data_IF_393249443525
#
_entry.id   IF_393249443525
#
_cell.length_a   1.000
_cell.length_b   1.000
_cell.length_c   1.000
_cell.angle_alpha   90.00
_cell.angle_beta   90.00
_cell.angle_gamma   90.00
#
_symmetry.space_group_name_H-M   'P 1'
#
loop_
_entity.id
_entity.type
_entity.pdbx_description
1 polymer ?
#
# COMPACT_ATOMS: atom_id res chain seq x y z
N UNK A 1 -3.37 -16.64 -9.07
CA UNK A 1 -4.22 -17.88 -9.42
C UNK A 1 -3.60 -19.36 -9.66
N UNK A 2 -4.17 -20.14 -8.86
CA UNK A 2 -3.62 -21.69 -8.91
C UNK A 2 -4.83 -22.34 -9.91
N UNK A 3 -4.02 -23.65 -10.71
CA UNK A 3 -4.78 -24.99 -11.42
C UNK A 3 -5.52 -25.57 -10.20
N UNK A 4 -5.36 -25.65 -8.87
CA UNK A 4 -5.66 -26.62 -8.43
C UNK A 4 -5.96 -26.04 -6.56
N UNK A 5 -6.90 -26.18 -6.60
CA UNK A 5 -7.44 -25.62 -5.08
C UNK A 5 -8.39 -26.56 -4.09
N UNK A 6 -8.42 -26.29 -2.84
CA UNK A 6 -9.18 -27.34 -2.49
C UNK A 6 -10.03 -26.72 -1.08
N UNK A 7 -10.50 -27.44 -0.51
CA UNK A 7 -11.78 -26.92 0.76
C UNK A 7 -11.28 -27.16 2.25
N UNK A 8 -11.20 -26.16 2.80
CA UNK A 8 -10.73 -26.34 4.13
C UNK A 8 -11.43 -27.38 5.18
N UNK A 9 -11.04 -28.05 5.83
CA UNK A 9 -11.91 -28.75 6.80
C UNK A 9 -13.11 -28.17 7.49
N UNK A 10 -13.29 -26.76 8.14
CA UNK A 10 -14.40 -25.78 7.93
C UNK A 10 -14.98 -25.60 6.91
N UNK A 11 -14.68 -25.65 5.69
CA UNK A 11 -15.88 -25.72 4.64
C UNK A 11 -16.47 -26.64 4.39
N UNK A 12 -16.56 -28.33 4.67
CA UNK A 12 -16.22 -29.39 4.48
C UNK A 12 -15.60 -29.93 3.55
N UNK A 13 -14.28 -29.47 3.49
CA UNK A 13 -12.88 -29.86 2.68
C UNK A 13 -12.39 -31.07 3.30
N UNK A 14 -10.58 -31.48 3.29
CA UNK A 14 -9.87 -32.21 3.94
C UNK A 14 -8.93 -31.29 4.31
N UNK A 15 -8.41 -30.18 3.55
CA UNK A 15 -7.43 -29.30 4.14
C UNK A 15 -7.68 -28.76 5.83
N UNK A 16 -5.99 -28.52 6.51
CA UNK A 16 -5.98 -27.94 7.45
C UNK A 16 -5.38 -26.93 7.38
N UNK A 17 -4.56 -26.62 6.65
CA UNK A 17 -3.70 -26.09 6.35
C UNK A 17 -4.10 -24.80 5.60
N UNK A 18 -3.77 -23.29 6.44
CA UNK A 18 -3.37 -22.12 5.01
C UNK A 18 -2.25 -21.63 5.23
N UNK A 19 -1.77 -20.47 4.48
CA UNK A 19 -0.36 -19.53 4.78
C UNK A 19 -0.18 -19.05 6.24
N UNK A 20 -1.28 -19.10 6.88
CA UNK A 20 -1.07 -18.41 8.49
C UNK A 20 -1.00 -19.49 9.37
N UNK A 21 -1.47 -20.36 9.31
CA UNK A 21 -1.13 -21.78 10.11
C UNK A 21 -0.04 -22.19 9.88
N UNK A 22 0.27 -22.06 8.65
CA UNK A 22 2.15 -22.64 8.44
C UNK A 22 2.99 -21.73 8.85
N UNK A 23 2.48 -20.30 8.17
CA UNK A 23 3.51 -19.29 8.89
C UNK A 23 3.31 -19.51 10.38
N UNK A 24 2.35 -19.43 11.37
CA UNK A 24 2.23 -19.60 12.96
C UNK A 24 3.52 -21.08 13.28
N UNK A 25 3.55 -21.98 12.42
CA UNK A 25 4.04 -22.85 13.14
C UNK A 25 5.62 -22.79 12.55
N UNK A 26 5.89 -22.14 11.31
CA UNK A 26 7.49 -21.82 11.02
C UNK A 26 7.69 -20.96 12.16
N UNK A 27 7.06 -19.68 12.43
CA UNK A 27 7.74 -19.18 13.41
C UNK A 27 7.72 -19.52 14.73
N UNK A 28 7.07 -20.44 15.14
CA UNK A 28 7.54 -21.08 16.29
C UNK A 28 8.04 -21.72 16.93
N UNK A 29 8.58 -22.57 15.14
CA UNK A 29 9.23 -23.92 15.54
C UNK A 29 11.23 -23.35 14.76
N UNK A 30 10.88 -22.86 14.06
CA UNK A 30 12.28 -22.76 12.91
C UNK A 30 12.96 -21.21 13.21
N UNK A 31 14.46 -21.41 13.19
CA UNK A 31 15.23 -20.21 13.31
C UNK A 31 15.89 -19.85 11.93
N UNK A 32 15.75 -20.61 10.78
CA UNK A 32 16.24 -20.38 9.65
C UNK A 32 15.02 -20.19 8.74
N UNK A 33 15.49 -19.03 7.62
CA UNK A 33 14.56 -19.77 6.27
C UNK A 33 13.96 -20.76 5.66
N UNK A 34 15.49 -21.51 5.94
CA UNK A 34 15.83 -22.76 5.25
C UNK A 34 14.44 -23.79 5.63
N UNK A 35 14.30 -23.81 7.45
CA UNK A 35 13.74 -24.83 8.24
C UNK A 35 12.25 -24.30 8.24
N UNK A 36 11.73 -23.18 7.53
CA UNK A 36 10.41 -22.39 7.79
C UNK A 36 10.03 -23.08 6.52
N UNK A 37 10.73 -23.20 5.39
CA UNK A 37 10.23 -23.87 4.14
C UNK A 37 9.86 -25.01 4.31
N UNK A 38 11.04 -25.91 4.70
CA UNK A 38 10.75 -27.85 4.94
C UNK A 38 9.92 -27.74 6.02
N UNK A 39 9.48 -27.07 6.89
CA UNK A 39 8.24 -27.24 8.01
C UNK A 39 6.96 -27.16 7.45
N UNK A 40 7.11 -25.69 6.62
CA UNK A 40 5.69 -25.61 5.90
C UNK A 40 4.96 -26.54 4.73
N UNK A 41 6.53 -26.89 3.88
CA UNK A 41 6.12 -27.91 2.96
C UNK A 41 5.68 -28.93 3.86
N UNK A 42 6.39 -29.93 4.32
CA UNK A 42 6.13 -30.76 5.00
C UNK A 42 4.86 -31.42 5.53
N UNK A 43 4.24 -30.02 6.72
CA UNK A 43 3.08 -29.85 7.04
C UNK A 43 2.01 -30.23 5.98
N UNK A 44 2.50 -29.14 5.42
CA UNK A 44 1.06 -28.87 3.89
C UNK A 44 1.26 -30.38 2.67
N UNK A 45 2.32 -30.88 2.35
CA UNK A 45 1.79 -32.05 1.88
C UNK A 45 1.93 -33.36 2.50
N UNK A 46 2.10 -33.52 3.79
CA UNK A 46 2.22 -35.18 4.39
C UNK A 46 1.46 -35.11 5.71
N UNK A 47 0.67 -34.04 5.99
CA UNK A 47 0.31 -33.70 7.50
C UNK A 47 -1.10 -33.75 7.64
N UNK A 48 -1.83 -32.74 6.31
CA UNK A 48 -2.52 -31.80 6.69
C UNK A 48 -3.37 -31.25 5.07
N UNK A 49 -2.70 -30.94 4.00
CA UNK A 49 -3.05 -30.22 2.90
C UNK A 49 -2.91 -28.66 3.01
N UNK A 50 -2.97 -28.24 1.91
CA UNK A 50 -3.28 -26.89 1.78
C UNK A 50 -4.51 -26.11 1.21
N UNK A 51 -5.39 -25.12 2.17
CA UNK A 51 -5.85 -24.35 1.27
C UNK A 51 -6.19 -22.94 0.94
N UNK A 52 -6.22 -22.43 -0.08
CA UNK A 52 -6.46 -21.01 -0.14
C UNK A 52 -7.15 -19.76 0.64
N UNK A 53 -7.33 -18.74 0.55
CA UNK A 53 -8.19 -17.93 0.75
C UNK A 53 -9.60 -18.02 0.96
N UNK A 54 -10.00 -18.78 -0.70
CA UNK A 54 -11.51 -19.40 -0.87
C UNK A 54 -10.49 -20.45 -1.68
N UNK A 55 -11.86 -21.10 -2.08
CA UNK A 55 -11.75 -22.59 -3.35
C UNK A 55 -11.98 -22.49 -4.64
N UNK A 56 -11.93 -20.87 -5.29
CA UNK A 56 -11.80 -20.58 -6.14
C UNK A 56 -10.23 -20.61 -7.03
N UNK A 57 -10.22 -20.91 -8.03
CA UNK A 57 -8.43 -21.08 -8.63
C UNK A 57 -7.72 -19.79 -9.13
N UNK A 58 -8.68 -18.60 -8.60
CA UNK A 58 -7.82 -17.29 -8.37
C UNK A 58 -7.17 -16.68 -7.26
N UNK A 59 -7.57 -17.53 -6.15
CA UNK A 59 -7.14 -17.36 -4.78
C UNK A 59 -6.57 -18.41 -4.29
N UNK A 60 -7.19 -19.83 -4.78
CA UNK A 60 -6.68 -20.98 -4.32
C UNK A 60 -5.43 -21.45 -3.78
N UNK A 61 -3.90 -20.42 -3.80
CA UNK A 61 -2.69 -20.73 -4.22
C UNK A 61 -1.71 -19.58 -3.44
N UNK A 62 -1.07 -19.77 -3.06
CA UNK A 62 -0.34 -18.30 -1.95
C UNK A 62 1.12 -18.21 -2.39
N UNK A 63 1.43 -17.44 -1.68
CA UNK A 63 3.33 -16.83 -2.16
C UNK A 63 3.51 -16.27 -1.00
N UNK A 64 4.76 -16.97 0.01
CA UNK A 64 4.96 -16.35 1.15
C UNK A 64 6.57 -15.82 0.59
N UNK A 65 7.11 -14.61 1.42
CA UNK A 65 8.52 -14.26 1.45
C UNK A 65 9.43 -14.71 2.82
N UNK A 66 10.37 -15.73 2.57
CA UNK A 66 11.01 -16.30 4.27
C UNK A 66 12.25 -15.32 3.72
N UNK A 67 13.03 -15.10 5.20
CA UNK A 67 14.39 -14.83 5.09
C UNK A 67 14.80 -14.28 6.90
N UNK A 68 15.87 -14.99 6.35
CA UNK A 68 16.96 -14.69 7.91
C UNK A 68 18.20 -13.66 7.72
N UNK A 69 19.03 -13.68 8.55
CA UNK A 69 20.22 -12.93 8.39
C UNK A 69 20.68 -12.79 7.61
N UNK A 70 20.84 -14.55 6.93
CA UNK A 70 21.83 -15.19 5.82
C UNK A 70 21.19 -15.37 4.35
N UNK A 71 19.87 -15.89 4.42
CA UNK A 71 18.92 -15.58 3.14
C UNK A 71 17.68 -15.48 3.33
N UNK A 72 17.45 -15.40 1.97
CA UNK A 72 15.94 -14.93 1.70
C UNK A 72 15.29 -16.18 0.77
N UNK A 73 14.11 -15.90 0.56
CA UNK A 73 13.42 -17.69 -0.34
C UNK A 73 11.99 -16.59 -0.45
N UNK A 74 12.21 -16.99 -1.76
CA UNK A 74 10.24 -17.18 -2.51
C UNK A 74 10.08 -18.41 -2.19
N UNK A 75 8.18 -18.90 -1.72
CA UNK A 75 7.66 -20.15 -1.76
C UNK A 75 6.34 -19.47 -2.12
N UNK A 76 5.84 -20.21 -3.20
CA UNK A 76 4.71 -20.85 -3.40
C UNK A 76 3.99 -22.29 -2.92
N UNK A 77 2.56 -22.18 -3.16
CA UNK A 77 1.94 -23.00 -2.29
C UNK A 77 0.86 -23.42 -3.12
N UNK A 78 0.34 -24.35 -3.32
CA UNK A 78 -1.54 -24.48 -3.48
C UNK A 78 -1.50 -25.74 -2.76
N UNK A 79 -3.09 -26.42 -3.12
CA UNK A 79 -3.66 -27.75 -2.97
C UNK A 79 -2.95 -28.30 -4.46
N UNK A 80 -2.99 -29.79 -3.70
CA UNK A 80 -2.70 -31.14 -4.49
C UNK A 80 -4.97 -31.53 -4.80
N UNK A 81 -4.93 -32.08 -5.73
CA UNK A 81 -5.78 -32.81 -6.37
C UNK A 81 -6.98 -33.17 -5.72
N UNK A 82 -6.61 -34.17 -4.82
CA UNK A 82 -6.76 -34.80 -3.06
C UNK A 82 -7.59 -33.90 -2.46
N UNK A 83 -6.73 -32.74 -1.93
CA UNK A 83 -7.34 -31.86 -0.82
C UNK A 83 -6.57 -32.16 0.70
N UNK A 84 -5.64 -33.28 0.38
CA UNK A 84 -5.47 -34.30 1.59
C UNK A 84 -3.49 -33.53 1.49
N UNK A 85 -2.94 -33.31 0.36
CA UNK A 85 -1.57 -32.83 0.40
C UNK A 85 -1.44 -31.37 -0.15
N UNK A 86 -0.39 -30.88 -0.36
CA UNK A 86 0.09 -29.86 -1.29
C UNK A 86 0.48 -30.02 -2.20
N UNK A 87 1.21 -29.04 -3.13
CA UNK A 87 1.95 -28.66 -4.07
C UNK A 87 3.16 -27.36 -3.40
N UNK A 88 3.90 -27.60 -3.82
CA UNK A 88 4.62 -26.51 -3.47
C UNK A 88 6.32 -25.91 -4.02
N UNK A 89 6.63 -25.04 -4.49
CA UNK A 89 8.22 -24.65 -4.65
C UNK A 89 8.42 -23.56 -4.03
N UNK A 90 10.27 -23.53 -3.63
CA UNK A 90 10.62 -22.46 -3.20
C UNK A 90 12.15 -22.39 -4.24
N UNK A 91 12.21 -20.81 -4.00
CA UNK A 91 13.31 -20.58 -4.64
C UNK A 91 14.42 -19.29 -3.81
N UNK A 92 15.75 -19.43 -3.61
CA UNK A 92 16.80 -18.42 -3.35
C UNK A 92 16.46 -17.28 -3.63
N UNK A 93 16.40 -16.55 -3.41
CA UNK A 93 16.87 -15.20 -3.67
C UNK A 93 18.30 -14.62 -3.76
N UNK A 94 19.43 -14.76 -5.44
CA UNK A 94 20.57 -14.01 -5.01
C UNK A 94 21.23 -13.66 -4.08
N UNK A 95 22.28 -12.94 -3.56
CA UNK A 95 23.09 -12.19 -2.77
C UNK A 95 22.70 -10.76 -3.56
N UNK A 96 22.84 -9.92 -3.18
CA UNK A 96 22.55 -8.25 -4.08
C UNK A 96 21.87 -8.33 -5.24
N UNK A 97 20.59 -9.39 -4.70
CA UNK A 97 19.40 -9.01 -5.92
C UNK A 97 18.45 -8.82 -4.79
N UNK A 98 17.20 -8.71 -5.64
CA UNK A 98 15.65 -8.07 -5.38
C UNK A 98 15.15 -9.03 -6.03
N UNK A 99 13.82 -9.71 -5.37
CA UNK A 99 12.89 -10.40 -5.89
C UNK A 99 11.48 -9.39 -5.77
N UNK A 100 10.65 -9.35 -6.24
CA UNK A 100 9.08 -8.44 -6.38
C UNK A 100 8.34 -9.72 -6.56
N UNK A 101 7.30 -10.09 -5.42
CA UNK A 101 6.27 -11.07 -5.28
C UNK A 101 4.79 -10.39 -5.73
N UNK A 102 4.41 -10.16 -6.73
CA UNK A 102 2.45 -9.95 -6.60
C UNK A 102 1.91 -10.96 -6.13
N UNK A 103 0.51 -10.59 -7.14
CA UNK A 103 -0.04 -11.27 -7.16
C UNK A 103 -0.33 -12.82 -7.79
N UNK A 104 1.01 -13.64 -8.29
CA UNK A 104 0.65 -14.37 -8.77
C UNK A 104 2.49 -15.36 -9.18
N UNK A 105 2.23 -16.15 -9.37
CA UNK A 105 3.54 -17.09 -9.61
C UNK A 105 4.58 -16.78 -10.14
N UNK A 106 5.92 -16.50 -9.63
CA UNK A 106 7.60 -16.06 -10.15
C UNK A 106 8.44 -16.89 -10.32
N UNK A 107 8.15 -18.19 -9.65
CA UNK A 107 9.03 -19.43 -10.02
C UNK A 107 8.70 -20.19 -10.75
N UNK A 108 9.43 -19.52 -12.25
CA UNK A 108 8.95 -20.28 -13.26
C UNK A 108 10.07 -21.97 -13.53
N UNK A 109 11.48 -21.36 -14.05
CA UNK A 109 12.22 -22.06 -14.28
C UNK A 109 13.01 -23.08 -13.28
N UNK A 110 12.80 -24.24 -12.74
CA UNK A 110 13.30 -24.77 -11.76
C UNK A 110 14.54 -25.97 -12.68
N UNK A 111 16.27 -25.49 -11.60
CA UNK A 111 17.02 -26.40 -11.29
C UNK A 111 16.67 -27.61 -10.33
N UNK A 112 16.23 -28.28 -10.41
CA UNK A 112 15.86 -29.55 -9.10
C UNK A 112 16.79 -30.25 -8.39
N UNK A 113 18.02 -30.36 -9.22
CA UNK A 113 19.20 -30.72 -8.86
C UNK A 113 19.92 -29.93 -8.09
N UNK A 114 19.90 -28.54 -8.52
CA UNK A 114 20.20 -27.55 -7.04
C UNK A 114 19.29 -27.33 -5.66
N UNK A 115 19.57 -28.27 -5.00
CA UNK A 115 19.33 -28.26 -3.89
C UNK A 115 19.67 -26.97 -2.29
N UNK A 116 20.42 -26.23 -3.13
CA UNK A 116 21.10 -25.02 -2.35
C UNK A 116 20.22 -23.37 -3.11
N UNK A 117 19.63 -23.59 -4.31
CA UNK A 117 19.17 -22.44 -4.65
C UNK A 117 17.35 -22.91 -4.85
N UNK A 118 16.89 -24.84 -5.25
CA UNK A 118 15.70 -24.52 -5.05
C UNK A 118 15.03 -25.79 -4.42
N UNK A 119 14.02 -25.90 -3.66
CA UNK A 119 13.17 -26.80 -2.84
C UNK A 119 12.05 -26.90 -3.94
N UNK A 120 11.11 -28.33 -3.66
CA UNK A 120 9.69 -28.63 -4.56
C UNK A 120 9.40 -29.65 -3.75
N UNK A 121 8.25 -29.57 -4.02
CA UNK A 121 7.41 -31.16 -2.81
C UNK A 121 7.61 -32.37 -4.03
N UNK A 122 7.72 -33.46 -3.59
CA UNK A 122 8.02 -34.30 -3.65
C UNK A 122 6.95 -34.91 -5.63
N UNK A 123 5.36 -34.39 -4.91
CA UNK A 123 4.84 -35.19 -5.49
C UNK A 123 3.91 -33.89 -7.08
N UNK A 124 5.11 -32.49 -6.82
CA UNK A 124 4.85 -31.73 -8.19
C UNK A 124 4.97 -32.13 -9.74
N UNK A 125 5.94 -32.82 -9.74
CA UNK A 125 6.17 -33.48 -10.92
C UNK A 125 5.49 -34.64 -11.35
N UNK A 126 5.21 -35.51 -10.59
CA UNK A 126 3.87 -36.30 -11.06
C UNK A 126 2.60 -36.01 -11.26
N UNK A 127 2.28 -35.17 -10.55
CA UNK A 127 0.95 -34.11 -10.51
C UNK A 127 1.17 -33.57 -11.63
N UNK A 128 2.20 -33.00 -12.18
CA UNK A 128 1.67 -32.14 -13.59
C UNK A 128 1.85 -32.94 -14.36
N UNK A 129 2.55 -33.96 -14.51
CA UNK A 129 2.21 -35.29 -15.81
C UNK A 129 1.25 -36.06 -15.40
N UNK A 130 0.82 -35.86 -14.69
CA UNK A 130 -0.56 -37.01 -14.38
C UNK A 130 -1.74 -35.80 -15.18
N UNK A 131 -1.70 -34.49 -14.94
CA UNK A 131 -2.42 -33.40 -15.34
C UNK A 131 -2.50 -32.90 -16.78
N UNK A 132 -1.69 -33.50 -17.49
CA UNK A 132 -1.28 -32.75 -18.67
C UNK A 132 -0.38 -31.25 -18.66
N UNK A 133 0.02 -31.02 -17.06
CA UNK A 133 0.50 -29.62 -17.06
C UNK A 133 2.24 -29.20 -17.63
N UNK A 134 2.67 -30.84 -17.76
CA UNK A 134 3.98 -30.76 -17.98
C UNK A 134 3.71 -32.21 -18.65
N UNK A 135 4.61 -32.18 -19.97
CA UNK A 135 5.16 -33.46 -20.80
C UNK A 135 6.32 -34.25 -20.14
N UNK A 136 7.16 -33.84 -19.24
CA UNK A 136 7.96 -34.63 -18.51
C UNK A 136 9.18 -34.43 -19.06
N UNK A 137 9.43 -33.50 -20.03
CA UNK A 137 10.90 -33.18 -21.06
C UNK A 137 11.06 -31.90 -20.54
N UNK A 138 12.27 -31.42 -20.44
CA UNK A 138 12.90 -30.28 -20.35
C UNK A 138 13.18 -29.64 -18.82
N UNK A 139 13.62 -28.36 -18.92
CA UNK A 139 13.53 -27.90 -17.52
C UNK A 139 11.96 -28.03 -16.88
N UNK A 140 11.55 -28.38 -15.47
CA UNK A 140 10.26 -28.01 -15.04
C UNK A 140 10.19 -26.43 -14.69
N UNK A 141 9.06 -26.01 -15.00
CA UNK A 141 8.66 -24.81 -14.75
C UNK A 141 7.31 -24.87 -13.91
N UNK A 142 7.72 -24.65 -12.72
CA UNK A 142 6.01 -24.60 -11.63
C UNK A 142 5.23 -23.11 -12.15
N UNK A 143 5.55 -22.03 -11.93
CA UNK A 143 4.34 -21.40 -12.56
C UNK A 143 3.76 -22.17 -13.81
N UNK A 144 4.23 -22.06 -14.70
CA UNK A 144 3.53 -22.49 -15.93
C UNK A 144 2.51 -23.82 -15.61
N UNK A 145 3.64 -24.90 -14.99
CA UNK A 145 2.53 -25.90 -14.43
C UNK A 145 1.17 -25.75 -13.54
N UNK A 146 1.50 -24.86 -12.79
CA UNK A 146 0.64 -25.48 -11.57
C UNK A 146 -0.49 -23.25 -11.97
N UNK A 147 0.33 -22.12 -12.22
CA UNK A 147 -0.54 -20.98 -12.24
C UNK A 147 -1.60 -20.99 -13.51
N UNK A 148 -2.78 -19.74 -13.42
CA UNK A 148 -3.38 -19.53 -14.45
C UNK A 148 -3.24 -18.17 -15.05
N UNK A 149 -1.90 -17.44 -14.38
CA UNK A 149 -0.91 -16.04 -14.89
C UNK A 149 -1.82 -15.49 -13.95
N UNK A 150 -2.20 -14.23 -14.70
CA UNK A 150 -2.84 -13.22 -14.13
C UNK A 150 -4.21 -13.07 -13.42
N UNK A 151 -4.66 -13.03 -12.48
CA UNK A 151 -6.27 -12.61 -12.69
C UNK A 151 -7.47 -11.40 -12.50
N UNK A 152 -8.28 -11.14 -12.48
CA UNK A 152 -8.93 -9.88 -13.08
C UNK A 152 -9.09 -9.61 -14.34
N UNK A 153 -7.45 -8.57 -14.34
CA UNK A 153 -7.06 -8.42 -15.73
C UNK A 153 -5.71 -8.21 -16.37
N UNK A 154 -4.91 -8.27 -17.16
CA UNK A 154 -3.94 -8.82 -17.95
C UNK A 154 -3.10 -8.03 -17.20
N UNK A 155 -2.93 -6.95 -16.43
CA UNK A 155 -1.85 -6.11 -15.64
C UNK A 155 -2.01 -6.28 -14.22
N UNK A 156 -2.67 -6.71 -13.78
CA UNK A 156 -3.22 -6.85 -12.28
C UNK A 156 -1.96 -7.08 -11.57
N UNK A 157 -1.04 -7.86 -12.10
CA UNK A 157 -0.04 -8.20 -10.83
C UNK A 157 1.30 -7.52 -11.66
N UNK A 158 1.58 -8.23 -12.92
CA UNK A 158 2.54 -7.99 -13.74
C UNK A 158 2.84 -5.70 -13.65
N UNK A 159 1.75 -4.93 -13.97
CA UNK A 159 2.37 -3.59 -13.71
C UNK A 159 3.19 -3.89 -12.25
N UNK A 160 2.70 -4.31 -11.23
CA UNK A 160 3.23 -3.59 -9.87
C UNK A 160 4.27 -4.41 -9.63
N UNK A 161 4.71 -5.99 -10.09
CA UNK A 161 5.81 -6.15 -10.73
C UNK A 161 7.00 -5.11 -11.36
N UNK A 162 6.62 -4.83 -12.53
CA UNK A 162 7.59 -3.47 -13.48
C UNK A 162 7.70 -2.61 -12.91
N UNK A 163 6.99 -1.95 -11.63
CA UNK A 163 7.09 -0.68 -11.02
C UNK A 163 8.04 -0.42 -9.91
N UNK A 164 8.13 -1.78 -9.12
CA UNK A 164 8.88 -2.08 -8.06
C UNK A 164 10.33 -2.34 -8.93
N UNK A 165 10.62 -2.84 -9.98
CA UNK A 165 11.74 -3.14 -10.31
C UNK A 165 12.55 -1.46 -11.13
N UNK A 166 11.48 -1.33 -12.03
CA UNK A 166 11.67 0.30 -12.05
C UNK A 166 12.08 1.37 -11.50
N UNK A 167 11.64 0.73 -10.24
CA UNK A 167 11.93 1.78 -8.92
C UNK A 167 13.64 1.65 -8.63
N UNK A 168 13.56 0.09 -8.36
CA UNK A 168 15.18 -0.29 -7.84
C UNK A 168 16.07 -0.33 -8.62
N UNK A 169 15.68 -0.29 -10.19
CA UNK A 169 16.62 -0.55 -11.12
C UNK A 169 16.28 0.00 -12.03
N UNK A 170 15.89 0.87 -12.50
CA UNK A 170 15.65 2.15 -13.61
C UNK A 170 16.39 2.42 -14.82
N UNK A 171 18.06 1.52 -14.71
CA UNK A 171 18.81 1.13 -16.20
C UNK A 171 18.05 0.40 -17.06
N UNK A 172 17.31 -0.72 -16.34
CA UNK A 172 17.00 -1.71 -17.51
C UNK A 172 16.16 -1.23 -18.36
N UNK A 173 15.39 0.32 -18.51
CA UNK A 173 13.98 0.19 -19.23
C UNK A 173 13.09 -0.81 -19.55
N UNK A 174 12.88 -1.03 -18.43
CA UNK A 174 11.78 -2.60 -18.25
C UNK A 174 10.55 -2.32 -19.20
N UNK A 175 10.17 -2.75 -20.44
CA UNK A 175 8.96 -3.05 -21.08
C UNK A 175 7.64 -2.81 -20.12
N UNK A 176 7.01 -2.22 -19.29
CA UNK A 176 5.77 -1.94 -18.77
C UNK A 176 4.66 -2.81 -19.85
N UNK A 177 4.60 -3.09 -20.90
CA UNK A 177 3.46 -3.57 -21.63
C UNK A 177 3.66 -5.75 -21.18
N UNK A 178 4.48 -5.97 -20.42
CA UNK A 178 4.87 -7.33 -20.59
C UNK A 178 3.70 -8.09 -19.71
N UNK A 179 2.87 -9.07 -19.98
CA UNK A 179 2.05 -9.63 -19.26
C UNK A 179 2.13 -10.96 -18.67
N UNK A 180 1.53 -11.36 -17.51
CA UNK A 180 1.92 -12.92 -16.93
C UNK A 180 0.92 -13.58 -17.19
N UNK A 181 1.24 -14.48 -18.25
CA UNK A 181 0.42 -15.88 -18.72
C UNK A 181 1.28 -17.07 -18.16
N UNK A 182 0.33 -18.30 -18.42
CA UNK A 182 0.91 -19.36 -18.13
C UNK A 182 2.05 -20.35 -19.31
N UNK A 183 1.95 -19.67 -20.09
CA UNK A 183 2.92 -19.86 -21.08
C UNK A 183 4.15 -18.99 -21.57
N UNK A 184 4.12 -17.70 -20.94
CA UNK A 184 5.31 -16.91 -21.21
C UNK A 184 4.96 -16.21 -19.73
N UNK A 185 6.38 -15.62 -19.34
CA UNK A 185 7.12 -15.18 -18.19
C UNK A 185 7.14 -13.46 -18.60
N UNK A 186 6.91 -12.62 -17.71
CA UNK A 186 6.75 -10.95 -18.04
C UNK A 186 8.17 -11.03 -17.41
N UNK A 187 8.81 -10.71 -15.80
CA UNK A 187 10.12 -9.76 -16.03
C UNK A 187 10.60 -11.63 -14.68
N UNK A 188 11.88 -11.00 -14.91
CA UNK A 188 13.01 -12.48 -14.15
C UNK A 188 12.69 -12.41 -12.43
N UNK A 189 12.79 -13.65 -12.36
CA UNK A 189 12.98 -14.12 -11.17
C UNK A 189 13.05 -12.70 -9.60
N UNK A 190 14.24 -12.31 -10.17
CA UNK A 190 15.12 -11.81 -9.52
C UNK A 190 16.00 -10.60 -10.46
N UNK A 191 16.08 -9.15 -9.85
CA UNK A 191 16.75 -8.53 -10.17
C UNK A 191 18.24 -7.56 -9.28
N UNK A 192 19.50 -7.73 -9.70
CA UNK A 192 20.54 -6.96 -9.24
C UNK A 192 19.96 -5.70 -9.29
N UNK A 193 19.74 -4.71 -8.48
CA UNK A 193 19.34 -3.44 -8.16
C UNK A 193 20.80 -2.26 -8.74
N UNK A 194 20.40 -1.17 -9.15
CA UNK A 194 21.22 -0.30 -9.81
C UNK A 194 22.31 0.30 -8.57
N UNK A 195 21.58 0.53 -7.35
CA UNK A 195 22.83 0.64 -6.07
C UNK A 195 21.95 -0.06 -5.14
N UNK A 196 22.91 -0.44 -3.98
CA UNK A 196 22.61 -0.68 -2.90
C UNK A 196 20.89 -0.43 -2.23
N UNK A 197 20.34 -0.96 -1.85
CA UNK A 197 18.65 -0.69 -1.58
C UNK A 197 18.53 -0.62 0.23
N UNK A 198 18.51 0.77 0.44
CA UNK A 198 18.03 1.32 1.98
C UNK A 198 16.14 0.61 2.05
N UNK A 199 16.29 0.75 3.45
CA UNK A 199 14.34 1.02 4.00
C UNK A 199 13.80 1.52 2.94
N UNK A 200 14.36 2.97 3.33
CA UNK A 200 13.56 4.13 2.71
C UNK A 200 13.03 4.08 1.27
N UNK A 201 13.40 2.81 0.36
CA UNK A 201 13.55 2.47 -0.98
C UNK A 201 12.62 2.01 -0.64
N UNK A 202 12.25 0.54 -0.02
CA UNK A 202 10.92 -0.40 0.06
C UNK A 202 10.15 0.33 0.42
N UNK A 203 10.03 1.73 1.50
CA UNK A 203 8.81 2.23 2.19
C UNK A 203 8.33 2.77 0.77
N UNK A 204 9.13 3.46 -0.19
CA UNK A 204 8.92 4.36 -1.77
C UNK A 204 8.37 3.04 -2.61
N UNK A 205 8.38 1.81 -2.30
CA UNK A 205 7.61 0.63 -3.35
C UNK A 205 6.13 0.63 -2.49
N UNK A 206 6.45 0.27 -1.74
CA UNK A 206 4.78 0.38 -0.81
C UNK A 206 4.03 1.36 -0.94
N UNK A 207 4.33 2.66 -1.09
CA UNK A 207 3.55 4.11 -1.22
C UNK A 207 3.52 4.33 -2.80
N UNK A 208 3.92 3.10 -3.74
CA UNK A 208 4.00 3.90 -5.46
C UNK A 208 2.25 3.78 -5.54
N UNK A 209 1.83 4.31 -6.62
CA UNK A 209 0.74 4.41 -7.04
C UNK A 209 0.91 4.89 -8.66
N UNK A 210 2.18 4.80 -9.69
CA UNK A 210 2.53 4.77 -10.49
C UNK A 210 3.12 6.49 -11.27
N UNK A 211 2.74 6.99 -10.07
CA UNK A 211 4.00 8.50 -10.18
C UNK A 211 4.62 8.60 -11.03
N UNK A 212 4.38 9.67 -11.89
CA UNK A 212 5.83 9.86 -12.67
C UNK A 212 5.69 9.12 -14.41
N UNK A 213 4.67 8.18 -14.70
CA UNK A 213 4.36 7.05 -15.47
C UNK A 213 3.31 7.67 -16.53
N UNK A 214 2.74 6.92 -17.47
CA UNK A 214 1.68 6.43 -18.10
C UNK A 214 0.97 6.19 -17.56
N UNK A 215 1.30 5.14 -16.94
CA UNK A 215 0.26 4.64 -15.75
C UNK A 215 -0.51 4.85 -14.59
N UNK A 216 -0.11 6.47 -13.86
CA UNK A 216 0.21 7.31 -13.25
C UNK A 216 -1.53 7.29 -12.62
N UNK A 217 -1.92 7.31 -11.35
CA UNK A 217 -3.42 7.06 -10.97
C UNK A 217 -3.52 8.63 -10.62
N UNK A 218 -2.49 9.37 -10.89
CA UNK A 218 -2.80 11.04 -10.64
C UNK A 218 -2.61 11.62 -11.71
N UNK A 219 -3.38 12.05 -12.34
CA UNK A 219 -3.30 13.62 -13.04
C UNK A 219 -4.72 14.40 -13.81
N UNK A 220 -4.79 15.31 -14.83
CA UNK A 220 -5.61 16.03 -15.13
C UNK A 220 -6.74 15.08 -15.98
N UNK A 221 -7.40 14.22 -15.47
CA UNK A 221 -8.55 13.45 -16.08
C UNK A 221 -9.66 12.92 -15.26
N UNK A 222 -10.86 12.90 -15.14
CA UNK A 222 -12.12 12.46 -14.54
C UNK A 222 -11.97 11.85 -14.03
N UNK A 223 -10.84 10.40 -14.32
CA UNK A 223 -11.07 9.09 -12.91
C UNK A 223 -10.50 9.77 -11.83
N UNK A 224 -9.01 10.97 -12.13
CA UNK A 224 -8.42 11.36 -10.62
C UNK A 224 -9.18 12.66 -9.97
N UNK A 225 -9.89 13.13 -10.62
CA UNK A 225 -10.77 14.33 -10.31
C UNK A 225 -10.15 15.68 -10.20
N UNK A 226 -10.68 16.63 -9.74
CA UNK A 226 -10.24 17.67 -9.45
C UNK A 226 -8.93 18.31 -9.08
N UNK A 227 -8.35 17.27 -8.02
CA UNK A 227 -7.55 17.36 -6.76
C UNK A 227 -6.69 16.25 -7.19
N UNK A 228 -6.69 15.43 -7.98
CA UNK A 228 -5.56 14.39 -8.60
C UNK A 228 -5.42 13.26 -7.64
N UNK A 229 -6.78 12.86 -7.17
CA UNK A 229 -6.80 11.59 -6.31
C UNK A 229 -5.98 10.27 -7.21
N UNK A 230 -5.51 9.56 -6.56
CA UNK A 230 -4.91 7.98 -6.86
C UNK A 230 -6.28 6.76 -6.51
N UNK A 231 -7.19 7.40 -5.61
CA UNK A 231 -7.83 6.21 -5.48
C UNK A 231 -9.28 5.97 -6.75
N UNK A 232 -9.71 4.59 -6.89
CA UNK A 232 -10.00 4.19 -7.83
C UNK A 232 -11.03 2.86 -6.66
N UNK A 233 -12.15 3.48 -6.53
CA UNK A 233 -13.42 2.17 -5.98
C UNK A 233 -13.47 1.30 -6.86
N UNK A 234 -12.94 -0.22 -6.48
CA UNK A 234 -13.67 -1.01 -7.27
C UNK A 234 -14.46 -2.08 -6.86
N UNK A 235 -15.05 -2.96 -7.47
CA UNK A 235 -15.66 -4.32 -7.35
C UNK A 235 -17.11 -3.77 -6.76
N UNK A 236 -17.66 -2.94 -7.60
CA UNK A 236 -18.84 -2.71 -7.42
C UNK A 236 -20.18 -3.39 -8.42
N UNK A 237 -20.96 -3.51 -8.23
CA UNK A 237 -22.07 -4.12 -9.21
C UNK A 237 -22.42 -3.28 -10.87
N UNK A 238 -22.01 -2.21 -10.92
CA UNK A 238 -22.00 -1.63 -11.90
C UNK A 238 -20.43 -1.65 -12.89
N UNK A 239 -19.59 -2.28 -12.09
CA UNK A 239 -18.39 -2.72 -12.82
C UNK A 239 -18.37 -3.81 -13.48
N UNK A 240 -19.42 -4.85 -13.43
CA UNK A 240 -19.50 -6.16 -13.69
C UNK A 240 -20.58 -6.00 -15.05
N UNK A 241 -21.17 -4.93 -15.31
CA UNK A 241 -21.44 -4.77 -16.69
C UNK A 241 -20.79 -4.10 -17.50
N UNK A 242 -19.52 -3.85 -17.44
CA UNK A 242 -18.96 -3.12 -18.03
C UNK A 242 -18.28 -4.52 -18.66
N UNK A 243 -18.45 -4.77 -20.22
CA UNK A 243 -18.12 -6.21 -20.71
C UNK A 243 -16.46 -6.38 -20.67
N UNK A 244 -15.92 -4.78 -20.82
CA UNK A 244 -14.08 -4.87 -20.72
C UNK A 244 -13.61 -3.87 -20.07
N UNK A 245 -12.91 -3.34 -19.21
CA UNK A 245 -12.33 -2.47 -18.81
C UNK A 245 -11.86 -2.88 -16.96
N UNK A 246 -10.49 -2.24 -16.42
CA UNK A 246 -10.25 -2.38 -15.17
C UNK A 246 -9.99 -1.25 -15.09
N UNK A 247 -9.53 -0.77 -13.73
CA UNK A 247 -8.24 0.16 -13.39
C UNK A 247 -7.10 -0.21 -13.36
N UNK A 248 -6.01 0.49 -13.58
CA UNK A 248 -4.61 -0.03 -13.11
C UNK A 248 -5.04 -0.20 -11.74
N UNK A 249 -3.86 -1.10 -11.20
CA UNK A 249 -4.09 -1.91 -9.61
C UNK A 249 -2.65 -1.23 -8.69
N UNK A 250 -2.44 -0.06 -8.35
CA UNK A 250 -1.50 0.16 -7.72
C UNK A 250 -0.56 -0.94 -6.69
N UNK A 251 0.37 -0.24 -6.54
CA UNK A 251 1.19 -1.29 -4.66
C UNK A 251 -0.05 -0.58 -3.41
N UNK A 252 0.31 1.01 -3.40
CA UNK A 252 -0.10 1.50 -2.77
C UNK A 252 -2.36 1.73 -2.84
N UNK A 253 -2.88 1.00 -1.86
CA UNK A 253 -4.12 0.96 -2.63
C UNK A 253 -5.28 1.63 -0.97
N UNK A 254 -6.44 1.83 -1.24
CA UNK A 254 -7.00 2.48 -0.56
C UNK A 254 -7.74 1.18 0.45
N UNK A 255 -7.98 -0.01 0.32
CA UNK A 255 -8.41 -0.70 0.62
C UNK A 255 -7.05 -1.72 1.71
N UNK A 256 -5.65 -1.21 1.59
CA UNK A 256 -4.50 -2.04 2.13
C UNK A 256 -4.93 -1.85 3.84
N UNK A 257 -5.33 -2.87 4.69
CA UNK A 257 -5.27 -3.12 6.24
C UNK A 257 -3.56 -2.12 6.58
N UNK A 258 -2.78 -2.94 6.20
CA UNK A 258 -1.24 -2.57 6.79
C UNK A 258 -0.01 -3.05 5.91
N UNK A 259 0.83 -2.46 6.06
CA UNK A 259 2.07 -2.81 5.17
C UNK A 259 3.01 -2.99 5.97
N UNK A 260 3.95 -4.19 5.84
CA UNK A 260 5.18 -4.63 7.21
C UNK A 260 6.75 -4.60 5.60
N UNK A 261 7.51 -4.15 6.55
CA UNK A 261 9.03 -4.13 6.27
C UNK A 261 9.83 -4.72 7.33
N UNK A 262 10.07 -6.13 7.59
CA UNK A 262 11.11 -7.00 8.20
C UNK A 262 12.54 -6.88 7.77
N UNK A 263 13.68 -5.67 8.78
CA UNK A 263 14.70 -5.90 8.67
C UNK A 263 15.03 -6.82 9.51
N UNK A 264 16.18 -8.15 8.86
CA UNK A 264 16.58 -9.01 9.63
C UNK A 264 18.38 -8.38 9.43
N UNK A 265 18.97 -7.47 10.00
CA UNK A 265 20.64 -7.75 9.88
C UNK A 265 21.51 -8.74 10.51
N UNK A 266 22.75 -8.96 10.23
CA UNK A 266 23.57 -9.91 10.31
C UNK A 266 23.63 -9.90 12.12
N UNK A 267 23.25 -8.70 12.82
CA UNK A 267 23.75 -8.45 14.46
C UNK A 267 22.50 -9.27 15.35
N UNK A 268 21.32 -9.78 14.05
CA UNK A 268 20.37 -10.79 15.01
C UNK A 268 19.27 -9.54 15.79
N UNK A 269 19.32 -8.12 15.57
CA UNK A 269 18.46 -7.19 16.32
C UNK A 269 17.19 -6.94 14.73
N UNK A 270 16.75 -8.05 14.51
CA UNK A 270 15.32 -8.39 13.71
C UNK A 270 14.67 -6.90 13.72
N UNK A 271 14.03 -5.63 13.16
CA UNK A 271 12.90 -5.13 13.12
C UNK A 271 11.98 -5.42 12.27
N UNK A 272 11.02 -4.95 12.93
CA UNK A 272 9.68 -4.94 11.91
C UNK A 272 9.02 -3.32 11.98
N UNK A 273 8.91 -2.83 11.06
CA UNK A 273 8.42 -0.99 10.55
C UNK A 273 6.95 -1.78 10.02
N UNK A 274 5.93 -1.20 10.87
CA UNK A 274 4.45 -1.09 9.99
C UNK A 274 3.87 -0.18 9.97
N UNK A 275 3.01 0.17 8.92
CA UNK A 275 2.52 0.95 8.53
C UNK A 275 0.94 0.60 8.43
N UNK A 276 0.00 1.32 9.80
CA UNK A 276 -1.43 0.52 9.22
C UNK A 276 -2.39 1.44 8.22
N UNK A 277 -3.30 0.89 7.50
CA UNK A 277 -3.92 1.38 6.10
C UNK A 277 -3.09 1.74 4.94
N UNK A 278 -3.16 2.38 4.19
CA UNK A 278 -2.39 2.60 2.77
C UNK A 278 -1.05 3.26 3.12
N UNK A 279 -0.13 3.19 2.72
CA UNK A 279 0.98 3.40 2.68
C UNK A 279 1.21 4.64 2.38
N UNK A 280 0.95 5.32 1.01
CA UNK A 280 1.30 6.35 0.46
C UNK A 280 0.40 7.90 1.42
N UNK A 281 -0.44 7.39 2.37
CA UNK A 281 -0.69 8.43 3.70
C UNK A 281 -1.09 7.87 4.89
N UNK A 282 0.23 6.68 5.22
CA UNK A 282 0.49 6.21 6.26
C UNK A 282 1.78 6.34 6.53
N UNK A 283 2.03 6.20 7.87
CA UNK A 283 3.38 6.26 8.03
C UNK A 283 4.11 4.90 9.10
N UNK A 284 5.17 4.38 8.44
CA UNK A 284 6.08 3.53 8.52
C UNK A 284 6.82 4.12 9.98
N UNK A 285 6.53 3.17 11.31
CA UNK A 285 6.99 2.82 12.65
C UNK A 285 7.41 1.67 13.01
N UNK A 286 8.82 1.47 13.67
CA UNK A 286 9.24 0.19 14.47
C UNK A 286 8.40 0.24 15.41
N UNK A 287 7.22 -1.47 14.89
CA UNK A 287 6.38 -2.00 15.94
C UNK A 287 6.84 -3.02 16.75
N UNK A 288 7.81 -3.55 16.49
CA UNK A 288 8.64 -4.85 17.32
C UNK A 288 9.87 -4.64 16.95
N UNK A 289 10.73 -5.26 18.16
CA UNK A 289 11.97 -6.19 17.83
C UNK A 289 12.44 -7.20 18.52
N UNK A 290 13.53 -7.74 17.40
CA UNK A 290 13.29 -9.29 18.04
C UNK A 290 13.58 -9.76 19.49
N UNK A 291 14.12 -8.80 20.39
CA UNK A 291 13.93 -8.74 21.65
C UNK A 291 13.03 -8.03 22.56
N UNK A 292 11.81 -7.61 21.81
CA UNK A 292 10.39 -6.99 22.28
C UNK A 292 9.84 -8.34 22.57
N UNK A 293 8.92 -7.91 23.75
CA UNK A 293 7.90 -8.95 24.51
C UNK A 293 6.69 -8.48 24.44
N UNK A 294 6.09 -7.31 24.08
CA UNK A 294 4.44 -7.05 23.40
C UNK A 294 4.83 -6.26 22.76
N UNK A 295 3.35 -6.00 21.77
CA UNK A 295 3.34 -4.93 20.70
C UNK A 295 2.81 -3.39 21.03
N UNK A 296 3.02 -2.89 20.87
CA UNK A 296 2.88 -1.25 21.78
C UNK A 296 1.65 -0.92 21.38
N UNK A 297 0.51 -0.06 22.30
CA UNK A 297 -0.88 0.08 22.21
C UNK A 297 -1.50 0.80 20.50
N UNK A 298 -0.85 1.09 20.50
CA UNK A 298 -0.99 2.06 18.73
C UNK A 298 -1.32 1.50 17.83
N UNK A 299 -0.94 0.69 17.82
CA UNK A 299 -0.95 -0.92 16.53
C UNK A 299 -1.66 -1.35 16.05
N UNK A 300 -2.34 -1.91 17.72
CA UNK A 300 -3.22 -2.91 18.17
C UNK A 300 -4.48 -2.03 17.91
N UNK A 301 -5.32 -2.86 16.96
CA UNK A 301 -6.83 -2.68 16.72
C UNK A 301 -8.39 -3.59 17.53
N UNK A 302 -8.61 -2.64 18.06
CA UNK A 302 -10.18 -3.25 18.68
C UNK A 302 -11.02 -3.68 17.52
N UNK A 303 -11.69 -4.94 17.55
CA UNK A 303 -12.27 -5.12 15.98
C UNK A 303 -13.73 -5.31 16.96
N UNK A 304 -14.13 -4.25 18.07
CA UNK A 304 -15.40 -3.76 18.48
C UNK A 304 -16.28 -2.97 17.71
N UNK A 305 -16.35 -2.90 16.14
CA UNK A 305 -16.96 -1.97 15.42
C UNK A 305 -17.22 -0.20 15.37
N UNK A 306 -16.59 -0.32 16.28
CA UNK A 306 -16.26 1.15 17.05
C UNK A 306 -14.78 1.71 16.12
N UNK A 307 -14.94 3.14 16.19
CA UNK A 307 -13.51 3.55 15.95
C UNK A 307 -12.57 3.92 17.31
N UNK A 308 -11.71 3.18 17.52
CA UNK A 308 -10.70 3.22 18.54
C UNK A 308 -9.73 4.36 18.21
N UNK A 309 -9.70 5.70 19.38
CA UNK A 309 -8.90 7.09 18.72
C UNK A 309 -7.68 6.24 19.37
N UNK A 310 -7.23 5.39 19.88
CA UNK A 310 -5.85 5.09 20.40
C UNK A 310 -5.23 4.21 19.68
N UNK A 311 -6.04 3.82 18.27
CA UNK A 311 -4.84 2.89 17.27
C UNK A 311 -4.33 3.81 16.41
N UNK A 312 -3.20 3.80 16.13
CA UNK A 312 -3.03 4.16 14.76
C UNK A 312 -3.46 3.77 13.46
N UNK A 313 -4.07 2.99 12.99
CA UNK A 313 -5.37 2.83 12.00
C UNK A 313 -5.86 3.55 11.85
N UNK A 314 -6.65 3.46 12.95
CA UNK A 314 -7.67 4.44 12.73
C UNK A 314 -7.22 6.35 12.54
N UNK A 315 -6.19 6.64 13.45
CA UNK A 315 -5.42 7.94 12.67
C UNK A 315 -5.03 8.05 11.24
N UNK A 316 -4.63 6.92 10.58
CA UNK A 316 -4.09 6.59 9.59
C UNK A 316 -4.78 6.88 8.19
N UNK A 317 -6.24 6.24 8.49
CA UNK A 317 -7.45 6.12 7.89
C UNK A 317 -7.97 7.84 7.86
N UNK A 318 -7.97 8.24 9.09
CA UNK A 318 -9.08 9.45 9.53
C UNK A 318 -7.55 10.85 8.46
N UNK A 319 -6.68 10.49 8.29
CA UNK A 319 -5.79 11.04 7.36
C UNK A 319 -5.77 11.03 6.20
N UNK A 320 -5.82 9.68 5.77
CA UNK A 320 -5.99 9.15 4.26
C UNK A 320 -7.35 9.26 3.28
N UNK A 321 -8.01 9.40 4.34
CA UNK A 321 -9.88 9.65 4.07
C UNK A 321 -10.19 11.44 4.21
N UNK A 322 -9.32 11.98 4.87
CA UNK A 322 -9.34 13.50 4.83
C UNK A 322 -8.63 14.07 3.65
N UNK A 323 -7.44 13.57 3.19
CA UNK A 323 -6.69 13.79 1.94
C UNK A 323 -7.82 13.91 0.39
N UNK A 324 -8.38 12.54 0.80
CA UNK A 324 -9.14 12.34 -0.58
C UNK A 324 -10.34 13.22 -0.57
N UNK A 325 -10.94 13.37 0.30
CA UNK A 325 -12.39 13.69 0.10
C UNK A 325 -12.65 15.66 0.48
N UNK A 326 -11.59 16.17 0.99
CA UNK A 326 -10.66 17.90 0.42
C UNK A 326 -9.93 17.66 -0.61
N UNK A 327 -8.81 18.09 -0.60
CA UNK A 327 -7.66 18.55 -2.36
C UNK A 327 -6.50 17.50 -2.05
N UNK A 328 -6.63 16.25 -2.76
CA UNK A 328 -5.55 15.33 -2.23
C UNK A 328 -4.32 15.82 -2.93
N UNK A 329 -4.28 16.50 -3.87
CA UNK A 329 -3.18 16.99 -4.37
C UNK A 329 -2.03 18.12 -3.68
N UNK A 330 -2.90 18.65 -2.75
CA UNK A 330 -2.35 19.47 -1.95
C UNK A 330 -2.47 19.28 -0.68
N UNK A 331 -2.92 18.08 0.18
CA UNK A 331 -3.15 17.69 1.21
C UNK A 331 -1.70 16.54 1.46
N UNK A 332 -1.97 15.70 0.53
CA UNK A 332 -0.84 14.79 0.10
C UNK A 332 0.58 15.49 0.42
N UNK A 333 0.83 16.40 0.18
CA UNK A 333 2.40 17.15 -0.07
C UNK A 333 2.68 17.43 1.53
N UNK A 334 1.32 17.97 2.54
CA UNK A 334 1.63 18.32 4.22
C UNK A 334 1.76 16.85 4.91
N UNK A 335 1.21 15.46 4.00
CA UNK A 335 1.46 14.07 4.70
C UNK A 335 2.76 13.40 4.65
N UNK A 336 2.88 13.59 3.22
CA UNK A 336 4.62 13.36 2.60
C UNK A 336 5.48 14.03 3.46
N UNK A 337 5.50 15.22 4.02
CA UNK A 337 6.53 16.08 4.52
C UNK A 337 6.53 15.38 6.33
N UNK A 338 4.70 15.03 6.67
CA UNK A 338 5.12 14.60 7.77
C UNK A 338 5.92 12.82 8.30
N UNK A 339 5.67 12.20 6.71
CA UNK A 339 5.83 10.86 6.85
C UNK A 339 7.85 11.14 6.61
N UNK A 340 7.99 11.76 6.01
CA UNK A 340 9.62 12.11 5.89
C UNK A 340 10.16 12.22 7.24
N UNK A 341 9.45 13.07 7.75
CA UNK A 341 9.93 13.84 9.59
C UNK A 341 9.81 13.01 10.65
N UNK A 342 8.94 12.29 10.35
CA UNK A 342 8.78 11.10 11.69
C UNK A 342 9.72 9.88 10.87
N UNK A 343 9.90 9.27 9.89
CA UNK A 343 10.65 8.67 9.50
C UNK A 343 12.35 8.50 9.71
N UNK A 344 12.56 9.72 9.62
CA UNK A 344 13.99 10.09 9.77
C UNK A 344 14.06 9.79 10.94
N UNK A 345 13.02 10.04 12.02
CA UNK A 345 13.12 10.21 13.71
C UNK A 345 12.58 8.44 13.90
N UNK A 346 12.39 7.71 13.05
CA UNK A 346 12.38 6.69 13.28
C UNK A 346 13.70 5.99 13.50
N UNK A 347 13.92 6.35 11.67
CA UNK A 347 15.47 5.62 11.35
C UNK A 347 16.22 5.85 12.43
N UNK A 348 16.66 6.71 12.73
CA UNK A 348 17.46 7.69 14.01
C UNK A 348 17.27 6.69 15.20
N UNK A 349 15.63 6.14 15.92
CA UNK A 349 15.59 5.64 16.92
C UNK A 349 16.10 4.62 16.77
N UNK A 350 15.87 3.33 15.90
CA UNK A 350 16.23 2.34 15.49
C UNK A 350 17.14 1.81 16.03
N UNK A 351 18.59 2.99 15.50
CA UNK A 351 19.80 2.92 15.83
C UNK A 351 20.00 2.92 17.06
N UNK A 352 19.16 4.15 17.85
CA UNK A 352 19.55 4.33 18.97
C UNK A 352 18.89 2.86 20.14
N UNK A 353 18.69 1.79 19.92
CA UNK A 353 17.92 0.77 20.59
C UNK A 353 19.35 -0.43 20.39
N UNK A 354 20.37 -0.26 19.62
CA UNK A 354 21.43 -1.24 19.63
C UNK A 354 22.46 -0.86 20.82
N UNK A 355 22.58 -2.31 21.58
CA UNK A 355 22.79 -2.87 23.05
C UNK A 355 21.49 -2.60 24.11
N UNK A 356 20.72 -2.17 23.68
CA UNK A 356 19.70 -1.71 24.49
C UNK A 356 18.84 -3.94 24.94
N UNK A 357 18.80 -3.55 26.64
CA UNK A 357 18.11 -5.16 26.72
C UNK A 357 17.12 -5.26 26.34
N UNK A 358 15.84 -6.52 26.36
CA UNK A 358 14.37 -6.61 25.99
C UNK A 358 13.60 -5.62 26.71
N UNK A 359 13.64 -5.16 27.74
CA UNK A 359 12.57 -4.71 28.63
C UNK A 359 12.47 -2.77 28.34
N UNK A 360 14.44 -2.52 28.30
CA UNK A 360 14.40 -1.51 27.80
C UNK A 360 13.97 -1.06 26.06
N UNK A 361 13.92 -1.95 25.42
CA UNK A 361 13.83 -1.72 23.61
C UNK A 361 11.98 -1.94 23.93
N UNK A 362 11.51 -2.97 24.85
CA UNK A 362 10.21 -2.83 24.55
C UNK A 362 9.52 -1.19 25.23
N UNK A 363 10.04 -1.11 26.57
CA UNK A 363 9.23 0.45 26.40
C UNK A 363 9.71 1.45 25.83
N UNK A 364 10.80 1.66 25.48
CA UNK A 364 11.53 2.51 24.19
C UNK A 364 10.57 2.71 23.05
N UNK A 365 9.91 1.33 22.10
CA UNK A 365 9.40 1.42 20.92
C UNK A 365 8.34 1.64 21.64
N UNK A 366 7.51 1.28 22.62
CA UNK A 366 6.16 2.07 23.37
C UNK A 366 6.40 3.18 23.18
N UNK A 367 7.01 3.89 23.75
CA UNK A 367 7.03 5.20 23.91
C UNK A 367 6.75 6.44 22.57
N UNK A 368 8.17 5.23 21.23
CA UNK A 368 8.53 5.75 20.48
C UNK A 368 6.77 5.85 19.72
N UNK A 369 6.25 4.55 19.39
CA UNK A 369 4.62 4.31 19.09
C UNK A 369 3.58 5.44 19.40
N UNK A 370 3.68 6.18 20.63
CA UNK A 370 2.78 6.96 21.17
C UNK A 370 3.02 8.22 20.69
N UNK A 371 4.08 9.11 20.78
CA UNK A 371 4.87 9.86 19.79
C UNK A 371 4.19 10.39 18.24
N UNK A 372 4.31 8.65 17.90
CA UNK A 372 3.88 8.81 16.42
C UNK A 372 2.67 9.01 16.17
N UNK A 373 1.89 7.98 17.00
CA UNK A 373 0.46 8.62 17.71
C UNK A 373 0.07 9.68 17.56
N UNK A 374 0.55 10.28 18.78
CA UNK A 374 -0.45 11.54 18.46
C UNK A 374 0.25 12.58 17.16
N UNK A 375 1.53 12.32 16.43
CA UNK A 375 1.71 13.23 15.66
C UNK A 375 0.79 13.34 14.03
N UNK A 376 0.43 12.03 13.96
CA UNK A 376 -0.25 11.50 12.98
C UNK A 376 -1.90 11.93 13.09
N UNK A 377 -2.72 11.94 14.09
CA UNK A 377 -3.69 12.61 14.80
C UNK A 377 -3.74 14.13 14.59
N UNK A 378 -2.06 14.91 15.20
CA UNK A 378 -2.03 16.59 14.92
C UNK A 378 -2.22 16.18 13.69
N UNK A 379 -1.40 15.87 12.66
CA UNK A 379 -1.63 15.90 11.19
C UNK A 379 -2.79 15.95 10.53
N UNK A 380 -4.18 14.97 11.01
CA UNK A 380 -5.64 15.14 11.06
C UNK A 380 -6.03 15.77 11.11
N UNK A 381 -5.88 16.50 12.17
CA UNK A 381 -6.73 18.04 12.85
C UNK A 381 -5.61 19.03 12.12
N UNK A 382 -4.70 19.40 11.53
CA UNK A 382 -3.95 20.03 10.89
C UNK A 382 -4.40 20.44 9.09
N UNK A 383 -4.63 18.95 8.78
CA UNK A 383 -5.44 18.96 7.77
C UNK A 383 -6.52 19.64 7.30
N UNK A 384 -7.48 19.14 8.57
CA UNK A 384 -9.13 19.60 8.61
C UNK A 384 -9.08 21.15 8.91
N UNK A 385 -8.16 21.99 9.28
CA UNK A 385 -8.00 23.58 10.06
C UNK A 385 -7.46 23.88 8.83
N UNK A 386 -6.52 23.36 7.75
CA UNK A 386 -6.06 23.73 6.86
C UNK A 386 -6.82 23.50 5.25
N UNK A 387 -7.31 22.47 5.06
CA UNK A 387 -8.14 22.33 3.73
C UNK A 387 -9.69 21.87 4.02
N UNK A 388 -9.81 23.34 4.24
CA UNK A 388 -11.50 22.99 4.75
C UNK A 388 -12.61 24.14 4.00
N UNK A 389 -13.76 23.26 3.33
CA UNK A 389 -14.79 23.89 2.83
C UNK A 389 -14.19 24.77 1.33
N UNK A 390 -13.32 24.34 0.56
CA UNK A 390 -12.87 24.49 -0.50
C UNK A 390 -11.42 25.83 -0.63
N UNK A 391 -11.36 26.05 0.86
CA UNK A 391 -9.83 27.00 0.75
C UNK A 391 -8.50 26.76 1.53
N UNK A 392 -7.82 27.02 1.31
CA UNK A 392 -6.48 26.51 2.12
C UNK A 392 -6.43 27.50 2.94
N UNK A 393 -6.47 27.36 4.14
CA UNK A 393 -6.24 28.45 5.71
C UNK A 393 -4.80 28.12 5.83
N UNK A 394 -4.35 29.28 6.39
CA UNK A 394 -2.84 29.06 6.71
C UNK A 394 -3.40 30.56 7.93
N UNK A 395 -2.44 30.10 8.96
CA UNK A 395 -2.33 31.07 10.11
C UNK A 395 -0.81 31.58 10.03
N UNK A 396 -1.25 33.07 9.69
CA UNK A 396 0.33 33.84 9.78
C UNK A 396 1.06 33.73 11.37
N UNK A 397 1.90 33.91 11.70
CA UNK A 397 2.92 33.52 12.99
C UNK A 397 2.44 35.40 13.40
N UNK A 398 1.93 35.69 14.44
CA UNK A 398 2.12 36.59 15.00
C UNK A 398 0.57 37.52 14.59
N UNK A 399 0.08 37.49 13.71
CA UNK A 399 -1.16 38.13 13.49
C UNK A 399 -2.20 37.93 14.15
N UNK A 400 -2.54 36.99 15.01
CA UNK A 400 -3.79 36.25 15.57
C UNK A 400 -4.73 35.78 14.08
N UNK A 401 -4.70 36.15 13.03
CA UNK A 401 -5.90 36.33 12.03
C UNK A 401 -5.46 34.92 11.11
N UNK A 402 -6.47 34.32 10.80
CA UNK A 402 -6.26 33.05 9.63
C UNK A 402 -6.80 34.00 8.65
N UNK A 403 -6.04 33.68 7.25
CA UNK A 403 -6.46 33.52 5.81
C UNK A 403 -6.94 32.67 5.12
N UNK A 404 -7.80 32.91 4.68
CA UNK A 404 -8.14 31.79 3.76
C UNK A 404 -8.23 31.87 1.86
N UNK A 405 -7.65 31.40 1.59
CA UNK A 405 -7.20 31.05 0.26
C UNK A 405 -8.39 30.09 -0.98
N UNK A 406 -9.42 30.84 -1.54
CA UNK A 406 -10.40 29.59 -2.39
C UNK A 406 -9.25 29.03 -3.51
N UNK A 407 -9.56 27.67 -3.25
CA UNK A 407 -8.87 27.16 -4.23
C UNK A 407 -9.79 26.87 -5.76
N UNK A 408 -11.16 26.61 -5.24
CA UNK A 408 -11.52 26.69 -6.82
C UNK A 408 -11.48 25.19 -7.70
N UNK A 409 -11.79 25.16 -8.64
CA UNK A 409 -11.42 23.84 -9.73
C UNK A 409 -10.80 24.53 -10.78
N UNK A 410 -10.03 23.50 -10.92
CA UNK A 410 -9.12 23.79 -12.53
C UNK A 410 -9.74 23.49 -13.70
N UNK A 411 -9.36 24.66 -14.54
CA UNK A 411 -9.88 25.04 -16.00
C UNK A 411 -10.35 23.87 -16.69
N UNK A 412 -9.65 22.65 -16.73
CA UNK A 412 -9.97 21.67 -17.28
C UNK A 412 -10.94 20.91 -16.82
N UNK A 413 -11.02 20.96 -15.27
CA UNK A 413 -12.37 20.56 -14.47
C UNK A 413 -13.79 21.12 -14.89
N UNK A 414 -13.89 22.45 -14.99
CA UNK A 414 -14.56 23.32 -15.29
C UNK A 414 -15.05 23.26 -16.77
N UNK A 415 -14.21 22.99 -17.43
CA UNK A 415 -14.45 22.36 -19.22
C UNK A 415 -15.02 21.25 -19.00
N UNK A 416 -14.84 20.13 -18.09
CA UNK A 416 -15.15 18.59 -18.16
C UNK A 416 -16.43 18.96 -17.76
N UNK A 417 -16.94 19.78 -16.90
CA UNK A 417 -18.28 19.66 -16.01
C UNK A 417 -19.69 20.68 -17.19
N UNK A 418 -18.95 21.26 -18.29
CA UNK A 418 -19.39 22.54 -18.97
C UNK A 418 -19.57 23.19 -17.86
N UNK A 419 -18.94 23.93 -17.23
CA UNK A 419 -19.19 24.93 -16.26
C UNK A 419 -19.90 26.21 -17.07
N UNK A 420 -19.26 26.17 -17.95
CA UNK A 420 -19.81 27.13 -19.50
C UNK A 420 -21.45 27.18 -19.59
N UNK A 421 -22.02 26.15 -19.61
CA UNK A 421 -23.56 26.28 -19.50
C UNK A 421 -24.44 26.18 -18.28
N UNK A 422 -23.66 26.81 -17.36
CA UNK A 422 -24.16 27.38 -16.42
C UNK A 422 -25.92 27.74 -16.58
N UNK A 423 -26.41 28.23 -15.49
CA UNK A 423 -27.73 28.35 -15.19
C UNK A 423 -28.87 28.99 -16.16
N UNK A 424 -29.71 28.35 -16.85
CA UNK A 424 -30.02 28.40 -18.49
C UNK A 424 -30.65 30.52 -18.34
N UNK A 425 -30.37 30.72 -19.30
CA UNK A 425 -31.20 32.48 -18.98
C UNK A 425 -29.93 33.10 -19.31
N UNK A 426 -28.50 32.06 -18.23
CA UNK A 426 -27.61 33.67 -18.29
C UNK A 426 -26.80 33.69 -19.44
N UNK A 427 -26.89 34.87 -20.13
CA UNK A 427 -25.90 35.38 -21.21
C UNK A 427 -24.58 36.11 -20.86
N UNK A 428 -23.74 35.89 -21.94
CA UNK A 428 -22.72 36.63 -22.06
C UNK A 428 -22.64 37.89 -21.31
N UNK A 429 -24.10 38.50 -21.97
CA UNK A 429 -24.56 40.12 -22.09
C UNK A 429 -25.02 40.62 -20.54
N UNK A 430 -25.66 39.37 -19.75
CA UNK A 430 -25.88 39.43 -18.21
C UNK A 430 -25.09 39.60 -17.21
N UNK A 431 -23.92 38.47 -17.63
CA UNK A 431 -22.84 38.57 -16.47
C UNK A 431 -21.76 39.90 -17.14
N UNK A 432 -21.49 40.31 -18.17
CA UNK A 432 -20.90 41.78 -18.72
C UNK A 432 -21.54 43.12 -18.10
N UNK A 433 -22.63 42.89 -17.68
CA UNK A 433 -24.02 44.16 -17.07
C UNK A 433 -23.65 44.06 -15.81
N UNK A 434 -23.42 43.15 -14.84
CA UNK A 434 -23.43 42.45 -13.40
C UNK A 434 -22.32 43.01 -12.82
N UNK A 435 -20.92 42.61 -13.87
CA UNK A 435 -19.63 42.94 -13.83
C UNK A 435 -19.46 44.24 -13.88
N UNK A 436 -20.14 45.38 -14.64
CA UNK A 436 -20.27 46.71 -14.71
C UNK A 436 -20.66 47.27 -13.42
N UNK A 437 -22.27 46.54 -13.28
CA UNK A 437 -22.49 47.15 -12.01
C UNK A 437 -21.71 47.11 -10.70
N UNK A 438 -21.46 46.25 -10.38
CA UNK A 438 -20.39 45.88 -9.26
C UNK A 438 -19.11 46.84 -9.32
N UNK A 439 -18.60 46.83 -10.71
CA UNK A 439 -17.29 47.51 -10.23
C UNK A 439 -17.55 49.36 -10.52
N UNK A 440 -18.50 49.69 -11.17
CA UNK A 440 -19.33 50.91 -10.57
C UNK A 440 -19.67 51.00 -8.65
N UNK A 441 -20.27 49.95 -8.54
CA UNK A 441 -20.64 50.32 -6.81
C UNK A 441 -19.25 50.25 -5.84
N UNK A 442 -18.13 49.64 -6.72
CA UNK A 442 -17.27 49.27 -5.47
C UNK A 442 -16.40 50.70 -5.75
N UNK A 443 -16.09 51.10 -6.82
CA UNK A 443 -15.50 52.71 -7.05
C UNK A 443 -16.81 53.46 -6.23
N UNK A 444 -17.70 53.46 -6.20
CA UNK A 444 -18.59 54.41 -5.51
C UNK A 444 -18.50 53.97 -4.10
N UNK A 445 -18.58 53.26 -3.66
CA UNK A 445 -17.52 52.62 -2.07
C UNK A 445 -16.42 53.27 -1.21
N UNK A 446 -15.04 53.44 -2.60
CA UNK A 446 -14.11 53.83 -2.37
C UNK A 446 -13.78 55.38 -2.14
N UNK A 447 -14.66 55.85 -2.73
CA UNK A 447 -15.22 57.18 -2.37
C UNK A 447 -16.03 57.63 -1.27
N UNK A 448 -16.59 56.80 -1.11
CA UNK A 448 -17.61 56.77 0.64
C UNK A 448 -16.80 56.75 1.70
N UNK A 449 -15.88 55.61 1.64
CA UNK A 449 -14.57 54.98 2.49
C UNK A 449 -13.78 55.86 2.77
N UNK A 450 -13.27 56.82 1.92
CA UNK A 450 -11.92 57.95 1.82
C UNK A 450 -12.94 58.88 2.48
N UNK A 451 -13.95 59.27 2.78
CA UNK A 451 -15.06 60.16 3.75
C UNK A 451 -15.32 59.83 4.86
N UNK A 452 -14.89 58.27 5.73
CA UNK A 452 -15.20 58.08 6.27
C UNK A 452 -14.27 57.75 7.49
N UNK A 453 -14.31 58.40 8.97
CA UNK A 453 -13.86 58.70 10.11
C UNK A 453 -14.39 57.21 10.85
N UNK A 454 -13.42 56.30 10.60
CA UNK A 454 -13.76 55.39 12.14
C UNK A 454 -13.50 55.32 13.22
N UNK A 455 -13.63 54.67 13.79
CA UNK A 455 -13.32 54.87 15.32
C UNK A 455 -12.01 54.37 15.49
N UNK A 456 -10.76 54.49 16.26
CA UNK A 456 -9.88 53.54 16.63
C UNK A 456 -10.06 51.92 16.74
N UNK A 457 -9.27 51.13 16.08
CA UNK A 457 -9.35 50.13 16.32
C UNK A 457 -9.21 49.59 17.57
N UNK A 458 -10.25 48.87 18.13
CA UNK A 458 -10.07 48.73 19.83
C UNK A 458 -8.67 47.74 19.80
N UNK A 459 -7.93 47.83 20.57
CA UNK A 459 -6.72 47.13 21.31
C UNK A 459 -6.76 45.63 21.18
N UNK A 460 -6.03 44.71 20.55
CA UNK A 460 -6.27 43.59 20.33
C UNK A 460 -6.19 42.65 21.70
N UNK A 461 -6.89 42.73 22.13
CA UNK A 461 -7.39 41.96 23.80
C UNK A 461 -8.43 41.63 24.20
N UNK A 462 -9.46 41.24 23.42
CA UNK A 462 -10.90 40.50 23.97
C UNK A 462 -11.09 39.00 23.10
N UNK A 463 -10.65 38.50 23.98
CA UNK A 463 -11.05 36.69 23.56
C UNK A 463 -12.88 36.82 23.26
N UNK A 464 -13.57 36.93 22.62
CA UNK A 464 -15.02 36.38 22.93
C UNK A 464 -15.25 34.87 23.16
N UNK A 465 -15.67 34.53 24.29
CA UNK A 465 -16.61 32.87 23.93
C UNK A 465 -17.40 32.53 23.16
N UNK A 466 -17.57 31.40 23.54
CA UNK A 466 -18.63 30.93 22.54
C UNK A 466 -19.87 31.46 21.93
N UNK A 467 -20.43 30.92 20.90
CA UNK A 467 -21.92 30.97 20.72
C UNK A 467 -22.17 29.57 20.36
N UNK A 468 -22.87 28.62 21.15
CA UNK A 468 -23.30 27.80 21.27
C UNK A 468 -24.32 27.13 20.21
#
# INVERSE_FOLDING_TARGET
SARLAARSLADGGTALFSDKELTLLALERCKTARCAIDLMGDFAQNRGGFYGEDFGVDSGGENLVIADPTEAWVFHILADPTGKSAIWAARRVPDGEVAVVPNTYIIRQMDISNKADFAISSNALTIAKQFGFWDGHGTFDFARAFSLGEYNNPYYSARRLWRAYNLLRPSWEMDPSQEITPEQASYPFSVKPDRPISTEDILRVYRDYYEGTDFSLVADNMASGPFNSPRRIAGGDEEGKVATGAWERPISIYRTDYAVVNVCPPNGTGIVWFAPHTPHASVFAPAWTSAATSVPRPFAVDESLQVDRRSLFWAASAVSNWAHGSMFSKAIVDVRAEQERLEAKAAAFVKSLEGANAQEQTSRVEAFAAGVHAAWWELFWHLVGRYNDGYVVTHAKGSGKPTATAVGYPAWWLNATHFEQGPKGSSGASFAALKKRMADAAALMKKIDANRTYPPAAAAGERFELVV
#
